data_IF_702243965768
#
_entry.id   IF_702243965768
#
_cell.length_a   1.000
_cell.length_b   1.000
_cell.length_c   1.000
_cell.angle_alpha   90.00
_cell.angle_beta   90.00
_cell.angle_gamma   90.00
#
_symmetry.space_group_name_H-M   'P 1'
#
loop_
_entity.id
_entity.type
_entity.pdbx_description
1 polymer ?
#
# COMPACT_ATOMS: atom_id res chain seq x y z
N UNK A 1 11.96 8.56 -8.17
CA UNK A 1 10.64 7.71 -7.67
C UNK A 1 11.25 6.34 -7.40
N UNK A 2 12.31 5.70 -7.41
CA UNK A 2 12.49 4.72 -6.22
C UNK A 2 12.73 5.04 -5.11
N UNK A 3 13.04 5.83 -4.52
CA UNK A 3 13.70 6.57 -3.15
C UNK A 3 12.15 7.42 -2.69
N UNK A 4 10.85 7.75 -3.44
CA UNK A 4 10.15 7.84 -2.70
C UNK A 4 8.76 6.80 -2.10
N UNK A 5 9.19 5.78 -3.21
CA UNK A 5 8.37 4.60 -3.16
C UNK A 5 9.00 4.12 -1.59
N UNK A 6 10.42 3.96 -1.26
CA UNK A 6 11.29 3.29 -0.25
C UNK A 6 10.78 4.23 1.52
N UNK A 7 10.62 5.42 0.86
CA UNK A 7 10.34 6.20 2.20
C UNK A 7 9.38 6.08 2.40
N UNK A 8 8.01 6.07 1.54
CA UNK A 8 6.67 5.68 1.89
C UNK A 8 6.32 4.40 2.49
N UNK A 9 7.71 3.38 2.22
CA UNK A 9 7.36 2.31 2.59
C UNK A 9 8.05 1.94 3.73
N UNK A 10 9.25 3.02 4.34
CA UNK A 10 9.85 2.89 5.54
C UNK A 10 8.70 3.59 6.83
N UNK A 11 8.00 4.58 6.36
CA UNK A 11 6.96 5.17 6.80
C UNK A 11 5.75 4.16 7.49
N UNK A 12 5.16 3.12 6.27
CA UNK A 12 4.24 2.03 6.88
C UNK A 12 4.47 1.21 7.46
N UNK A 13 5.95 0.78 7.02
CA UNK A 13 6.17 -0.43 8.70
C UNK A 13 6.78 0.57 9.73
N UNK A 14 6.48 1.60 9.79
CA UNK A 14 6.97 2.55 11.12
C UNK A 14 5.90 2.69 12.21
N UNK A 15 4.47 2.99 11.22
CA UNK A 15 3.12 3.22 11.64
C UNK A 15 2.60 2.12 12.69
N UNK A 16 2.77 2.78 13.61
CA UNK A 16 1.77 1.90 14.75
C UNK A 16 0.45 1.17 14.84
N UNK A 17 0.02 2.53 13.98
CA UNK A 17 -1.65 2.53 13.67
C UNK A 17 -1.42 1.64 12.38
N UNK A 18 -2.49 0.68 12.41
CA UNK A 18 -2.78 -0.03 11.11
C UNK A 18 -3.39 0.30 9.77
N UNK A 19 -4.18 1.05 10.48
CA UNK A 19 -5.02 1.63 9.44
C UNK A 19 -4.25 2.69 8.83
N UNK A 20 -3.59 3.24 9.46
CA UNK A 20 -2.40 4.15 8.79
C UNK A 20 -1.18 3.75 7.61
N UNK A 21 -1.10 2.99 8.15
CA UNK A 21 -0.29 2.05 7.36
C UNK A 21 -0.70 1.32 6.49
N UNK A 22 -1.97 1.05 6.45
CA UNK A 22 -2.77 0.54 4.70
C UNK A 22 -2.85 2.00 3.95
N UNK A 23 -3.24 3.12 4.34
CA UNK A 23 -3.08 3.81 3.88
C UNK A 23 -1.82 4.78 2.99
N UNK A 24 -0.95 4.27 3.86
CA UNK A 24 0.47 4.74 2.93
C UNK A 24 1.02 4.02 2.35
N UNK A 25 0.98 2.15 2.28
CA UNK A 25 0.76 1.30 1.28
C UNK A 25 0.33 1.33 0.23
N UNK A 26 -0.54 1.63 0.32
CA UNK A 26 -1.81 1.86 -1.02
C UNK A 26 -1.28 3.37 -1.64
N UNK A 27 -0.90 4.30 -1.00
CA UNK A 27 -0.06 5.76 -1.85
C UNK A 27 1.26 4.79 -2.16
N UNK A 28 1.90 4.40 -1.97
CA UNK A 28 2.88 3.42 -2.06
C UNK A 28 2.91 2.69 -3.27
N UNK A 29 1.81 2.03 -3.30
CA UNK A 29 1.59 1.54 -4.33
C UNK A 29 1.17 2.16 -5.51
N UNK A 30 0.55 2.87 -5.83
CA UNK A 30 -0.30 4.03 -6.61
C UNK A 30 1.17 4.68 -7.18
N UNK A 31 2.55 5.26 -6.37
CA UNK A 31 3.47 5.44 -7.11
C UNK A 31 4.45 4.66 -7.56
N UNK A 32 4.08 3.24 -7.75
CA UNK A 32 4.76 1.87 -8.50
C UNK A 32 3.94 1.76 -9.58
N UNK A 33 2.36 1.81 -9.61
CA UNK A 33 1.46 2.14 -10.50
C UNK A 33 2.29 3.34 -11.62
N UNK A 34 2.46 3.96 -11.70
CA UNK A 34 2.68 4.87 -11.99
C UNK A 34 4.47 4.95 -12.55
N UNK A 35 5.23 4.04 -12.08
CA UNK A 35 6.13 3.94 -12.52
C UNK A 35 5.94 2.78 -13.74
N UNK A 36 5.44 1.99 -13.05
CA UNK A 36 4.90 0.88 -14.29
C UNK A 36 4.79 1.27 -15.74
N UNK A 37 3.61 2.60 -15.65
CA UNK A 37 3.06 3.30 -16.59
C UNK A 37 4.29 3.77 -17.63
N UNK A 38 4.84 4.51 -16.60
CA UNK A 38 6.28 5.74 -17.01
C UNK A 38 6.88 4.17 -18.19
N UNK A 39 7.21 2.79 -17.97
CA UNK A 39 7.90 1.74 -18.29
C UNK A 39 7.02 1.34 -19.62
N UNK A 40 6.25 1.79 -19.89
CA UNK A 40 5.31 1.43 -21.18
C UNK A 40 4.74 -0.01 -21.31
N UNK A 41 4.34 -0.54 -19.46
CA UNK A 41 4.17 -1.71 -19.63
C UNK A 41 2.68 -1.57 -19.14
N UNK A 42 1.62 -1.29 -20.25
CA UNK A 42 0.11 -0.84 -19.97
C UNK A 42 -0.53 -2.00 -19.54
N UNK A 43 -0.22 -3.27 -19.99
CA UNK A 43 -1.26 -4.53 -19.39
C UNK A 43 -0.64 -4.68 -17.73
N UNK A 44 0.35 -4.54 -17.65
CA UNK A 44 0.66 -4.96 -15.50
C UNK A 44 -0.15 -3.51 -15.34
N UNK A 45 -0.24 -2.54 -15.51
CA UNK A 45 -0.82 -1.54 -14.67
C UNK A 45 -1.98 -1.92 -14.79
N UNK A 46 -2.99 -2.42 -15.73
CA UNK A 46 -4.09 -2.37 -16.03
C UNK A 46 -5.13 -3.32 -14.33
N UNK A 47 -3.81 -4.76 -14.32
CA UNK A 47 -4.21 -5.93 -13.28
C UNK A 47 -3.71 -4.97 -11.94
N UNK A 48 -2.45 -4.17 -12.04
CA UNK A 48 -1.67 -3.46 -10.96
C UNK A 48 -2.99 -2.37 -10.07
N UNK A 49 -3.12 -1.53 -11.00
CA UNK A 49 -4.03 -0.51 -10.23
C UNK A 49 -5.53 -1.34 -9.10
N UNK A 50 -6.49 -2.72 -10.04
CA UNK A 50 -6.99 -2.40 -9.06
C UNK A 50 -7.35 -3.40 -8.07
N UNK A 51 -5.65 -4.53 -8.10
CA UNK A 51 -5.18 -5.49 -7.15
C UNK A 51 -4.68 -4.32 -6.10
N UNK A 52 -3.85 -3.80 -6.29
CA UNK A 52 -2.81 -3.09 -5.42
C UNK A 52 -3.24 -1.82 -4.19
N UNK A 53 -4.09 -1.16 -4.94
CA UNK A 53 -5.16 -0.29 -4.59
C UNK A 53 -6.84 -0.37 -4.38
N UNK A 54 -7.05 -1.85 -4.65
CA UNK A 54 -8.52 -1.96 -4.15
C UNK A 54 -8.26 -3.39 -3.29
N UNK A 55 -8.10 -4.24 -4.15
CA UNK A 55 -8.40 -5.86 -3.58
C UNK A 55 -7.26 -5.78 -2.12
N UNK A 56 -6.04 -5.29 -2.21
CA UNK A 56 -5.35 -5.78 -1.11
C UNK A 56 -5.23 -4.91 0.04
N UNK A 57 -5.74 -3.08 0.04
CA UNK A 57 -6.07 -2.12 0.89
C UNK A 57 -7.35 -2.81 1.53
N UNK A 58 -8.00 -3.31 0.71
CA UNK A 58 -9.65 -3.64 1.21
C UNK A 58 -9.75 -4.91 2.16
N UNK A 59 -8.52 -6.24 1.80
CA UNK A 59 -8.54 -7.23 2.29
C UNK A 59 -7.69 -6.80 4.03
N UNK A 60 -6.87 -6.06 4.07
CA UNK A 60 -6.07 -5.31 5.42
C UNK A 60 -7.06 -4.82 5.93
N UNK A 61 -7.81 -3.64 5.36
CA UNK A 61 -8.91 -3.22 5.96
C UNK A 61 -9.59 -3.91 6.81
N UNK A 62 -10.38 -5.02 6.03
CA UNK A 62 -11.76 -6.03 6.60
C UNK A 62 -10.80 -6.82 7.54
N UNK A 63 -9.12 -7.19 7.68
CA UNK A 63 -8.74 -8.02 8.40
C UNK A 63 -8.35 -7.36 10.15
N UNK A 64 -7.88 -5.92 9.45
CA UNK A 64 -7.80 -5.07 10.59
C UNK A 64 -9.44 -4.72 11.44
N UNK A 65 -10.39 -4.54 10.42
CA UNK A 65 -11.53 -4.56 11.88
C UNK A 65 -11.95 -5.77 12.28
N UNK A 66 -10.77 -6.74 12.11
CA UNK A 66 -11.40 -7.91 12.86
C UNK A 66 -10.22 -8.49 13.96
N UNK A 67 -9.07 -7.72 13.95
CA UNK A 67 -7.91 -7.65 14.93
C UNK A 67 -8.23 -5.91 15.47
N UNK A 68 -6.57 -6.05 16.55
CA UNK A 68 -6.27 -4.96 17.29
C UNK A 68 -6.59 -3.69 15.91
N UNK A 69 -6.27 -2.61 16.49
CA UNK A 69 -6.50 -1.54 15.43
C UNK A 69 -5.28 -0.81 15.50
N UNK A 70 -4.44 -1.16 16.69
CA UNK A 70 -3.00 -0.85 16.84
C UNK A 70 -2.38 -1.56 17.05
N UNK A 71 -1.32 -1.63 17.05
CA UNK A 71 -0.11 -2.82 17.30
C UNK A 71 -0.20 -3.38 18.79
N UNK A 72 -0.81 -3.86 19.40
CA UNK A 72 -0.84 -4.33 20.73
C UNK A 72 0.56 -4.16 21.69
N UNK A 73 0.53 -3.45 22.62
CA UNK A 73 1.69 -2.97 23.51
C UNK A 73 2.16 -4.36 24.20
N UNK A 74 3.25 -4.67 24.67
CA UNK A 74 3.39 -5.90 25.44
C UNK A 74 3.24 -5.54 26.93
#
# INVERSE_FOLDING_TARGET
MGTIGLVFAYFAVTERALVKAIIYSAVQSMAFAVMLYLLRAPDIVLVYIPVSVGLYPAALFFLVGKTESEEGEP
#
